data_IF_548574068391
#
_entry.id   IF_548574068391
#
_cell.length_a   1.000
_cell.length_b   1.000
_cell.length_c   1.000
_cell.angle_alpha   90.00
_cell.angle_beta   90.00
_cell.angle_gamma   90.00
#
_symmetry.space_group_name_H-M   'P 1'
#
loop_
_entity.id
_entity.type
_entity.pdbx_description
1 polymer ?
#
# COMPACT_ATOMS: atom_id res chain seq x y z
N UNK A 1 3.07 -6.30 -23.38
CA UNK A 1 1.64 -6.90 -22.88
C UNK A 1 1.55 -6.42 -21.45
N UNK A 2 0.40 -5.50 -20.35
CA UNK A 2 0.50 -5.27 -20.01
C UNK A 2 0.24 -6.52 -18.83
N UNK A 3 1.02 -6.75 -17.66
CA UNK A 3 0.91 -7.96 -16.74
C UNK A 3 0.33 -6.90 -15.45
N UNK A 4 -1.13 -7.46 -15.48
CA UNK A 4 -2.04 -6.99 -14.56
C UNK A 4 -1.58 -7.59 -13.16
N UNK A 5 -1.54 -6.94 -11.85
CA UNK A 5 -0.64 -7.15 -10.97
C UNK A 5 -1.96 -8.62 -10.57
N UNK A 6 -2.78 -8.79 -10.47
CA UNK A 6 -3.32 -9.76 -10.57
C UNK A 6 -3.05 -11.46 -10.82
N UNK A 7 -2.45 -11.36 -12.00
CA UNK A 7 -1.96 -12.70 -12.50
C UNK A 7 -0.51 -13.22 -11.77
N UNK A 8 0.19 -12.03 -11.19
CA UNK A 8 1.59 -12.33 -10.56
C UNK A 8 1.52 -12.57 -9.15
N UNK A 9 0.28 -12.01 -8.64
CA UNK A 9 -0.35 -12.16 -7.43
C UNK A 9 -0.68 -13.83 -7.59
N UNK A 10 -1.18 -14.53 -8.22
CA UNK A 10 -1.69 -15.65 -8.44
C UNK A 10 -0.60 -16.64 -8.36
N UNK A 11 0.48 -16.12 -9.57
CA UNK A 11 1.98 -17.34 -9.47
C UNK A 11 2.62 -16.95 -8.41
N UNK A 12 2.72 -15.97 -7.50
CA UNK A 12 3.34 -15.92 -6.31
C UNK A 12 2.21 -16.84 -4.94
N UNK A 13 1.27 -16.72 -5.12
CA UNK A 13 0.46 -17.33 -4.53
C UNK A 13 0.32 -19.12 -4.38
N UNK A 14 0.35 -19.83 -6.03
CA UNK A 14 0.37 -20.80 -6.57
C UNK A 14 2.22 -21.30 -5.84
N UNK A 15 3.11 -20.86 -6.15
CA UNK A 15 4.68 -20.92 -6.13
C UNK A 15 4.61 -21.23 -4.43
N UNK A 16 4.05 -20.23 -3.33
CA UNK A 16 3.75 -20.86 -2.01
C UNK A 16 3.09 -22.11 -1.81
N UNK A 17 2.05 -22.15 -2.27
CA UNK A 17 1.19 -23.54 -1.97
C UNK A 17 2.31 -24.95 -2.34
N UNK A 18 2.37 -24.56 -3.75
CA UNK A 18 3.23 -25.85 -4.07
C UNK A 18 4.68 -25.80 -2.96
N UNK A 19 5.44 -24.95 -2.64
CA UNK A 19 6.40 -24.90 -1.90
C UNK A 19 5.93 -25.94 -0.40
N UNK A 20 4.78 -25.52 -0.06
CA UNK A 20 4.62 -25.76 0.92
C UNK A 20 4.12 -27.00 0.98
N UNK A 21 3.22 -27.81 0.21
CA UNK A 21 2.92 -28.91 -0.43
C UNK A 21 4.11 -29.94 -0.56
N UNK A 22 5.41 -29.50 -1.05
CA UNK A 22 6.62 -30.54 -1.38
C UNK A 22 7.12 -30.46 0.04
N UNK A 23 7.05 -29.21 0.61
CA UNK A 23 7.69 -29.75 2.20
C UNK A 23 7.20 -30.73 2.69
N UNK A 24 5.63 -30.48 3.02
CA UNK A 24 4.80 -31.50 3.82
C UNK A 24 5.06 -32.98 2.99
N UNK A 25 5.44 -33.10 1.90
CA UNK A 25 5.30 -34.44 0.88
C UNK A 25 6.72 -34.98 1.35
N UNK A 26 8.14 -33.81 1.42
CA UNK A 26 9.12 -34.36 2.49
C UNK A 26 9.11 -34.77 3.54
N UNK A 27 8.62 -34.25 4.54
CA UNK A 27 8.33 -34.40 5.71
C UNK A 27 7.79 -35.87 5.66
N UNK A 28 7.12 -36.24 4.88
CA UNK A 28 6.23 -37.76 5.19
C UNK A 28 7.22 -38.69 4.57
N UNK A 29 8.11 -38.25 3.49
CA UNK A 29 8.67 -39.57 2.98
C UNK A 29 10.14 -39.74 4.05
N UNK A 30 9.86 -41.23 3.71
CA UNK A 30 11.28 -41.71 4.42
C UNK A 30 12.35 -42.14 3.29
N UNK A 31 12.68 -41.87 2.32
CA UNK A 31 13.91 -41.45 1.89
C UNK A 31 14.46 -40.47 1.46
N UNK A 32 15.94 -40.47 1.80
CA UNK A 32 16.78 -38.95 2.37
C UNK A 32 16.85 -38.17 0.77
N UNK A 33 16.74 -39.11 -0.29
CA UNK A 33 17.05 -38.55 -1.02
C UNK A 33 15.97 -38.05 -1.91
N UNK A 34 14.81 -38.47 -1.72
CA UNK A 34 13.23 -37.85 -2.29
C UNK A 34 13.19 -36.05 -1.15
N UNK A 35 13.70 -36.60 -0.02
CA UNK A 35 14.01 -35.46 0.85
C UNK A 35 14.23 -34.08 0.52
N UNK A 36 15.69 -33.88 0.16
CA UNK A 36 17.02 -34.13 -0.24
C UNK A 36 16.53 -32.83 -1.88
N UNK A 37 15.52 -33.42 -2.52
CA UNK A 37 15.33 -33.05 -4.00
C UNK A 37 14.05 -32.41 -3.77
N UNK A 38 13.38 -32.63 -2.55
CA UNK A 38 11.99 -31.80 -2.66
C UNK A 38 12.35 -30.23 -1.93
N UNK A 39 12.97 -30.42 -0.84
CA UNK A 39 13.94 -29.52 -0.07
C UNK A 39 14.11 -28.72 -0.95
N UNK A 40 15.14 -29.14 -2.07
CA UNK A 40 15.83 -28.37 -3.31
C UNK A 40 15.09 -27.20 -3.89
N UNK A 41 13.77 -28.20 -4.55
CA UNK A 41 12.39 -27.76 -4.74
C UNK A 41 12.47 -26.06 -4.39
N UNK A 42 11.72 -26.83 -3.35
CA UNK A 42 10.96 -25.84 -2.70
C UNK A 42 11.49 -24.64 -2.63
N UNK A 43 12.61 -24.73 -1.78
CA UNK A 43 13.79 -23.49 -1.42
C UNK A 43 13.87 -22.57 -2.90
N UNK A 44 14.08 -23.32 -4.37
CA UNK A 44 14.32 -22.87 -5.70
C UNK A 44 12.65 -22.02 -5.62
N UNK A 45 11.69 -22.56 -5.20
CA UNK A 45 10.70 -22.21 -5.84
C UNK A 45 10.18 -20.50 -4.61
N UNK A 46 10.49 -20.98 -3.92
CA UNK A 46 10.09 -20.07 -2.78
C UNK A 46 11.10 -18.65 -2.68
N UNK A 47 12.26 -18.78 -2.69
CA UNK A 47 13.28 -17.60 -3.33
C UNK A 47 12.85 -16.47 -4.19
N UNK A 48 11.99 -16.77 -5.44
CA UNK A 48 12.00 -15.86 -6.40
C UNK A 48 10.34 -15.37 -6.12
N UNK A 49 9.67 -16.30 -5.84
CA UNK A 49 8.46 -16.09 -5.07
C UNK A 49 8.32 -14.75 -4.10
N UNK A 50 9.02 -15.24 -3.16
CA UNK A 50 9.64 -14.19 -1.71
C UNK A 50 9.88 -13.05 -2.24
N UNK A 51 11.50 -12.86 -3.51
CA UNK A 51 11.39 -11.66 -4.00
C UNK A 51 10.71 -10.99 -4.37
N UNK A 52 9.88 -11.57 -5.85
CA UNK A 52 8.50 -11.03 -6.10
C UNK A 52 7.74 -10.09 -5.66
N UNK A 53 7.27 -11.13 -4.56
CA UNK A 53 6.26 -10.68 -3.12
C UNK A 53 5.99 -9.45 -2.60
N UNK A 54 7.69 -9.65 -2.23
CA UNK A 54 8.40 -8.28 -1.07
C UNK A 54 8.42 -6.87 -2.44
N UNK A 55 9.21 -7.04 -3.69
CA UNK A 55 9.40 -5.98 -4.51
C UNK A 55 7.75 -5.56 -4.96
N UNK A 56 7.05 -6.23 -5.13
CA UNK A 56 5.64 -6.26 -5.39
C UNK A 56 4.88 -5.09 -4.24
N UNK A 57 5.37 -4.99 -3.19
CA UNK A 57 4.82 -4.37 -1.95
C UNK A 57 5.91 -3.51 -1.30
N UNK A 58 5.37 -1.85 -2.05
CA UNK A 58 6.18 -0.81 -1.97
C UNK A 58 7.18 -0.48 -0.18
N UNK A 59 5.77 -0.77 0.66
CA UNK A 59 6.08 -0.90 1.74
C UNK A 59 6.82 -1.36 2.52
N UNK A 60 7.45 -2.54 1.90
CA UNK A 60 8.48 -3.47 2.64
C UNK A 60 9.54 -3.10 2.14
N UNK A 61 9.67 -2.29 0.81
CA UNK A 61 10.86 -1.82 0.08
C UNK A 61 11.60 -0.84 0.35
N UNK A 62 10.12 0.45 0.41
CA UNK A 62 10.49 1.74 0.24
C UNK A 62 9.97 2.25 1.96
N UNK A 63 10.67 3.28 2.90
CA UNK A 63 10.33 3.55 3.89
C UNK A 63 9.27 4.79 3.78
N UNK A 64 9.32 5.69 2.50
CA UNK A 64 8.00 6.44 2.18
C UNK A 64 6.67 5.59 2.61
N UNK A 65 6.40 4.61 2.15
CA UNK A 65 5.63 4.16 1.87
C UNK A 65 5.13 3.55 3.26
N UNK A 66 5.95 2.72 4.09
CA UNK A 66 5.50 2.44 5.48
C UNK A 66 5.56 3.55 6.45
N UNK A 67 6.17 4.16 6.03
CA UNK A 67 6.19 6.19 7.05
C UNK A 67 4.65 6.29 7.05
N UNK A 68 4.29 6.78 5.86
CA UNK A 68 3.23 6.92 5.67
C UNK A 68 1.83 5.85 5.73
N UNK A 69 2.02 4.83 5.91
CA UNK A 69 1.06 3.64 6.26
C UNK A 69 1.03 3.68 7.83
N UNK A 70 2.25 3.85 8.33
CA UNK A 70 2.60 4.04 10.16
C UNK A 70 1.21 4.77 10.26
N UNK A 71 1.73 6.71 9.70
CA UNK A 71 0.59 7.64 9.97
C UNK A 71 -0.72 7.07 9.88
N UNK A 72 -1.17 6.45 9.02
CA UNK A 72 -2.62 5.44 8.73
C UNK A 72 -2.91 5.06 9.68
N UNK A 73 -1.97 4.26 10.02
CA UNK A 73 -2.72 3.29 11.27
C UNK A 73 -2.68 3.97 12.05
N UNK A 74 -1.78 5.04 12.63
CA UNK A 74 -1.77 5.89 14.31
C UNK A 74 -3.46 6.47 14.20
N UNK A 75 -4.46 7.20 12.84
CA UNK A 75 -5.26 7.57 13.53
C UNK A 75 -6.37 6.86 13.52
N UNK A 76 -7.20 7.20 14.76
CA UNK A 76 -8.32 6.71 15.40
C UNK A 76 -9.36 7.15 15.04
N UNK A 77 -10.48 6.68 15.36
CA UNK A 77 -11.94 7.04 15.05
C UNK A 77 -12.45 7.76 16.34
N UNK A 78 -12.73 9.18 16.56
CA UNK A 78 -12.73 9.91 17.31
C UNK A 78 -11.89 11.05 17.81
N UNK A 79 -10.72 10.39 17.15
CA UNK A 79 -9.18 11.71 17.28
C UNK A 79 -9.83 13.58 16.73
N UNK A 80 -9.91 14.42 16.83
CA UNK A 80 -10.07 15.71 16.59
C UNK A 80 -9.21 15.89 15.67
N UNK A 81 -9.61 16.84 14.52
CA UNK A 81 -8.74 17.52 13.31
C UNK A 81 -7.53 17.70 14.02
N UNK A 82 -7.18 18.49 15.31
CA UNK A 82 -6.24 19.04 15.66
C UNK A 82 -5.06 18.02 16.19
N UNK A 83 -5.73 16.77 16.61
CA UNK A 83 -5.12 15.64 17.34
C UNK A 83 -4.51 15.41 15.74
N UNK A 84 -5.45 15.10 14.77
CA UNK A 84 -4.74 14.24 13.57
C UNK A 84 -3.35 15.17 12.93
N UNK A 85 -3.55 16.87 12.86
CA UNK A 85 -2.33 17.09 12.46
C UNK A 85 -0.91 17.32 13.65
N UNK A 86 -1.30 16.95 14.75
CA UNK A 86 -0.45 17.22 15.48
C UNK A 86 0.56 15.90 15.63
N UNK A 87 -0.45 14.77 15.32
CA UNK A 87 -0.25 13.26 14.83
C UNK A 87 0.86 13.26 13.56
N UNK A 88 0.37 14.31 12.52
CA UNK A 88 1.29 13.85 11.26
C UNK A 88 2.31 15.05 11.49
N UNK A 89 2.61 15.99 12.90
CA UNK A 89 3.74 16.92 12.75
C UNK A 89 4.63 15.61 13.65
N UNK A 90 4.10 14.87 14.60
CA UNK A 90 4.89 13.90 15.54
C UNK A 90 5.73 12.84 14.41
N UNK A 91 5.09 12.74 13.21
CA UNK A 91 5.44 11.47 12.09
C UNK A 91 6.65 12.39 11.40
N UNK A 92 6.19 13.46 11.16
CA UNK A 92 6.76 14.55 10.29
C UNK A 92 7.48 15.59 10.28
N UNK A 93 8.64 15.29 11.52
CA UNK A 93 9.03 16.73 12.08
C UNK A 93 9.67 17.62 11.18
N UNK A 94 9.94 18.98 11.30
CA UNK A 94 10.28 19.53 10.38
C UNK A 94 12.12 19.84 10.28
N UNK A 95 12.68 19.09 8.97
CA UNK A 95 14.08 18.62 9.37
C UNK A 95 14.38 17.54 9.18
N UNK A 96 13.35 16.68 9.31
CA UNK A 96 13.49 15.02 9.40
C UNK A 96 13.48 14.60 8.32
N UNK A 97 14.35 13.56 7.93
CA UNK A 97 14.67 12.14 6.78
C UNK A 97 13.55 12.35 6.01
N UNK A 98 11.90 13.01 6.09
CA UNK A 98 11.19 12.16 5.26
C UNK A 98 9.97 14.03 5.07
N UNK A 99 9.87 13.79 3.91
CA UNK A 99 8.54 15.17 3.15
C UNK A 99 7.24 14.84 4.36
N UNK A 100 6.76 15.77 4.33
CA UNK A 100 5.83 15.94 5.09
C UNK A 100 4.48 15.74 4.21
N UNK A 101 3.66 15.06 4.23
CA UNK A 101 2.25 14.39 3.19
C UNK A 101 1.61 15.83 3.12
N UNK A 102 1.20 16.39 1.73
CA UNK A 102 0.25 17.47 1.39
C UNK A 102 -1.04 17.01 1.39
N UNK A 103 -1.81 18.26 2.36
CA UNK A 103 -3.06 17.91 2.67
C UNK A 103 -3.86 18.61 1.57
N UNK A 104 -4.63 17.25 0.61
CA UNK A 104 -5.42 17.95 -0.23
C UNK A 104 -6.98 18.62 -0.26
N UNK A 105 -7.68 17.98 0.80
CA UNK A 105 -8.72 18.55 1.11
C UNK A 105 -8.99 19.08 2.48
N UNK A 106 -8.94 19.67 3.13
CA UNK A 106 -9.47 20.30 4.17
C UNK A 106 -10.88 21.07 4.35
N UNK A 107 -12.14 19.70 4.81
CA UNK A 107 -13.39 20.56 4.81
C UNK A 107 -13.86 19.89 6.48
N UNK A 108 -15.02 20.62 6.58
CA UNK A 108 -15.63 20.52 7.79
C UNK A 108 -16.16 18.62 8.18
N UNK A 109 -16.13 17.53 6.91
CA UNK A 109 -16.61 16.79 6.32
C UNK A 109 -15.52 15.87 6.00
N UNK A 110 -14.76 15.84 5.40
CA UNK A 110 -13.42 15.50 5.10
C UNK A 110 -12.02 16.10 4.81
N UNK A 111 -10.58 15.32 5.45
CA UNK A 111 -9.58 15.40 5.29
C UNK A 111 -9.11 14.45 4.48
N UNK A 112 -8.26 14.84 3.39
CA UNK A 112 -7.51 14.33 2.98
C UNK A 112 -5.70 14.21 3.08
N UNK A 113 -5.08 13.80 2.62
CA UNK A 113 -3.31 13.33 2.65
C UNK A 113 -3.13 13.00 1.51
N UNK A 114 -1.89 13.53 0.50
CA UNK A 114 -1.05 12.15 -0.54
C UNK A 114 0.33 12.49 0.23
N UNK A 115 0.63 11.39 -0.27
CA UNK A 115 1.75 11.19 0.07
C UNK A 115 2.96 11.89 -0.71
N UNK A 116 3.98 13.62 -0.45
CA UNK A 116 4.83 13.62 -1.35
C UNK A 116 5.63 13.00 -2.03
N UNK A 117 6.29 13.44 -3.32
CA UNK A 117 6.66 13.02 -3.55
C UNK A 117 8.29 13.49 -3.53
N UNK A 118 9.28 12.61 -2.92
CA UNK A 118 10.26 12.76 -3.04
C UNK A 118 10.99 13.32 -3.45
N UNK A 119 11.57 14.13 -4.06
CA UNK A 119 12.75 14.27 -5.38
C UNK A 119 12.61 13.52 -6.48
N UNK A 120 11.69 12.15 -6.82
CA UNK A 120 11.29 11.75 -7.70
C UNK A 120 10.09 11.88 -8.36
N UNK A 121 9.75 11.84 -9.62
CA UNK A 121 8.72 12.22 -10.54
C UNK A 121 7.61 11.19 -10.84
N UNK A 122 7.71 10.37 -9.43
CA UNK A 122 6.95 9.32 -9.73
C UNK A 122 5.49 9.55 -9.59
N UNK A 123 4.75 8.97 -10.20
CA UNK A 123 3.21 9.04 -10.65
C UNK A 123 2.52 8.09 -9.47
N UNK A 124 3.29 7.00 -8.68
CA UNK A 124 2.93 6.53 -7.70
C UNK A 124 2.89 7.49 -6.25
N UNK A 125 1.19 7.44 -5.72
CA UNK A 125 0.91 8.43 -5.09
C UNK A 125 -0.25 7.60 -4.20
N UNK A 126 -0.13 7.50 -3.13
CA UNK A 126 -1.20 7.01 -2.20
C UNK A 126 -1.72 8.09 -1.39
N UNK A 127 -2.93 7.71 -1.05
CA UNK A 127 -4.04 8.51 -0.87
C UNK A 127 -4.21 8.54 0.72
N UNK A 128 -4.44 8.52 1.68
CA UNK A 128 -5.25 8.76 3.04
C UNK A 128 -7.19 9.85 3.17
N UNK A 129 -7.91 9.19 3.19
CA UNK A 129 -8.88 10.27 3.31
C UNK A 129 -9.81 9.55 4.07
N UNK A 130 -9.93 11.04 5.32
CA UNK A 130 -10.77 10.80 6.85
C UNK A 130 -12.15 11.68 6.52
N UNK A 131 -13.11 10.58 7.06
CA UNK A 131 -14.18 11.30 6.95
C UNK A 131 -14.53 11.84 8.42
N UNK A 132 -14.58 12.88 8.47
CA UNK A 132 -14.92 14.00 9.29
C UNK A 132 -16.51 14.39 9.72
N UNK A 133 -16.79 14.68 11.35
CA UNK A 133 -18.31 14.56 11.35
C UNK A 133 -18.07 15.68 12.92
N UNK A 134 -18.57 16.61 13.23
CA UNK A 134 -18.39 17.35 14.02
C UNK A 134 -16.94 17.44 14.72
N UNK A 135 -16.25 18.26 13.27
CA UNK A 135 -14.79 17.91 13.81
C UNK A 135 -13.92 16.84 14.23
N UNK A 136 -14.49 15.56 14.58
CA UNK A 136 -13.82 14.05 14.78
C UNK A 136 -13.78 13.09 13.34
N UNK A 137 -12.98 12.49 13.70
CA UNK A 137 -12.77 11.27 12.32
C UNK A 137 -13.75 10.17 12.59
N UNK A 138 -14.69 9.91 11.54
CA UNK A 138 -15.79 9.13 11.72
C UNK A 138 -14.79 7.74 11.22
N UNK A 139 -14.31 7.79 10.38
CA UNK A 139 -13.81 6.46 9.25
C UNK A 139 -12.71 7.02 8.77
N UNK A 140 -11.78 6.04 7.93
CA UNK A 140 -10.74 6.05 7.52
C UNK A 140 -10.62 5.48 6.41
N UNK A 141 -10.22 5.72 5.36
CA UNK A 141 -10.03 5.37 3.63
C UNK A 141 -8.22 5.48 3.15
N UNK A 142 -7.69 4.43 2.98
CA UNK A 142 -6.50 4.12 2.52
C UNK A 142 -6.32 3.45 1.02
N UNK A 143 -6.11 4.22 -0.04
CA UNK A 143 -5.72 4.32 -1.37
C UNK A 143 -4.64 4.13 -1.74
N UNK A 144 -4.13 2.49 -2.18
CA UNK A 144 -3.16 2.35 -2.27
C UNK A 144 -2.57 2.95 -3.92
N UNK A 145 -1.91 3.10 -4.30
CA UNK A 145 -1.51 3.72 -5.88
C UNK A 145 -1.84 2.50 -7.27
N UNK A 146 -3.06 3.22 -7.16
CA UNK A 146 -3.81 2.32 -8.24
C UNK A 146 -4.65 3.68 -8.94
N UNK A 147 -3.59 3.32 -9.53
CA UNK A 147 -4.20 4.01 -11.49
C UNK A 147 -5.09 5.21 -11.77
N UNK A 148 -4.88 6.61 -12.12
CA UNK A 148 -5.72 6.92 -12.82
C UNK A 148 -7.42 7.16 -12.69
N UNK A 149 -8.26 6.82 -11.38
CA UNK A 149 -9.59 7.13 -11.64
C UNK A 149 -10.15 8.71 -11.61
N UNK A 150 -10.18 9.39 -13.06
CA UNK A 150 -10.83 10.17 -13.45
C UNK A 150 -10.44 11.58 -12.66
N UNK A 151 -9.80 12.52 -12.85
CA UNK A 151 -9.94 13.95 -13.39
C UNK A 151 -11.49 13.98 -13.94
N UNK A 152 -12.29 14.67 -13.09
CA UNK A 152 -13.45 14.97 -13.58
C UNK A 152 -12.87 15.42 -15.03
N UNK A 153 -13.62 14.89 -16.20
CA UNK A 153 -13.11 16.22 -17.21
C UNK A 153 -14.08 17.18 -16.68
N UNK A 154 -13.58 18.15 -17.28
CA UNK A 154 -14.26 19.25 -17.10
C UNK A 154 -13.97 20.02 -18.51
N UNK A 155 -15.11 19.15 -19.37
CA UNK A 155 -15.44 18.94 -20.91
C UNK A 155 -16.78 18.49 -21.00
N UNK A 156 -17.27 19.23 -20.06
CA UNK A 156 -19.14 18.83 -20.85
C UNK A 156 -19.98 20.15 -19.87
N UNK A 157 -19.61 21.30 -20.26
CA UNK A 157 -20.93 22.16 -19.33
C UNK A 157 -22.14 22.37 -20.94
N UNK A 158 -22.85 21.67 -20.63
CA UNK A 158 -24.39 21.73 -21.65
C UNK A 158 -24.96 23.01 -20.79
N UNK A 159 -25.35 23.77 -22.12
CA UNK A 159 -26.46 24.84 -22.25
C UNK A 159 -25.99 25.99 -21.73
N UNK A 160 -25.68 26.86 -21.53
CA UNK A 160 -26.68 27.98 -21.25
C UNK A 160 -28.25 27.64 -21.74
N UNK A 161 -28.88 28.29 -20.72
CA UNK A 161 -29.78 29.28 -21.42
C UNK A 161 -30.21 30.31 -20.27
N UNK A 162 -30.09 31.33 -20.46
CA UNK A 162 -30.29 32.77 -20.36
C UNK A 162 -29.56 33.41 -19.18
#
# INVERSE_FOLDING_TARGET
MPVTHNNVDQLVLVGLAVAIFAGWVAWRSQSIISRLLLLALSITLLIPSTILGVGMNPWLVDARYRSYRLFYWGIQRGMDRTEVLADLESSYPIGGPRLRPKILEDTATRLSFIMHPEAQPDPDRETITLKMEAGKVMGKEYLPDTEHTKKPDTSTIPGLPF
#
